data_IF_798425899894
#
_entry.id   IF_798425899894
#
_cell.length_a   1.000
_cell.length_b   1.000
_cell.length_c   1.000
_cell.angle_alpha   90.00
_cell.angle_beta   90.00
_cell.angle_gamma   90.00
#
_symmetry.space_group_name_H-M   'P 1'
#
loop_
_entity.id
_entity.type
_entity.pdbx_description
1 polymer ?
#
# COMPACT_ATOMS: atom_id res chain seq x y z
N UNK A 1 -9.54 5.16 -17.73
CA UNK A 1 -9.57 4.80 -17.18
C UNK A 1 -9.66 3.67 -16.55
N UNK A 2 -8.63 2.13 -16.53
CA UNK A 2 -9.38 1.11 -16.35
C UNK A 2 -9.01 0.73 -14.57
N UNK A 3 -9.62 0.59 -13.95
CA UNK A 3 -9.60 -0.13 -12.35
C UNK A 3 -10.01 -1.71 -12.18
N UNK A 4 -8.99 -2.06 -11.22
CA UNK A 4 -9.14 -3.45 -11.13
C UNK A 4 -9.32 -3.65 -9.15
N UNK A 5 -10.39 -4.12 -8.96
CA UNK A 5 -10.74 -3.92 -7.22
C UNK A 5 -9.95 -5.72 -6.60
N UNK A 6 -9.48 -5.78 -6.23
CA UNK A 6 -8.51 -6.66 -5.79
C UNK A 6 -9.27 -6.83 -3.82
N UNK A 7 -9.37 -7.92 -3.75
CA UNK A 7 -10.08 -8.48 -2.00
C UNK A 7 -9.04 -8.17 -1.51
N UNK A 8 -9.33 -8.19 -0.23
CA UNK A 8 -8.22 -7.75 0.95
C UNK A 8 -7.25 -9.05 1.00
N UNK A 9 -6.07 -9.14 1.66
CA UNK A 9 -5.14 -9.80 1.81
C UNK A 9 -4.99 -11.15 0.27
N UNK A 10 -5.60 -10.29 -0.42
CA UNK A 10 -5.53 -11.50 -1.96
C UNK A 10 -3.87 -11.73 -2.45
N UNK A 11 -3.58 -12.83 -2.16
CA UNK A 11 -2.44 -13.06 -2.94
C UNK A 11 -2.19 -12.83 -4.39
N UNK A 12 -1.21 -11.72 -4.83
CA UNK A 12 -0.34 -11.58 -6.14
C UNK A 12 0.54 -11.92 -6.60
N UNK A 13 0.57 -12.95 -8.01
CA UNK A 13 1.40 -12.86 -8.44
C UNK A 13 2.04 -12.31 -9.42
N UNK A 14 3.23 -12.11 -10.28
CA UNK A 14 3.61 -11.44 -10.53
C UNK A 14 2.99 -11.51 -12.46
N UNK A 15 2.49 -12.79 -12.55
CA UNK A 15 1.39 -13.10 -13.43
C UNK A 15 0.15 -12.25 -13.82
N UNK A 16 -0.32 -12.33 -12.60
CA UNK A 16 -1.83 -11.35 -12.17
C UNK A 16 -1.87 -10.35 -12.56
N UNK A 17 -0.17 -9.70 -12.18
CA UNK A 17 -0.26 -7.99 -12.76
C UNK A 17 -0.05 -8.09 -14.31
N UNK A 18 0.52 -8.95 -14.92
CA UNK A 18 1.03 -8.84 -16.18
C UNK A 18 -0.75 -8.51 -17.12
N UNK A 19 -0.98 -10.11 -16.60
CA UNK A 19 -2.49 -10.07 -16.92
C UNK A 19 -3.74 -8.89 -16.72
N UNK A 20 -3.63 -8.23 -15.83
CA UNK A 20 -4.03 -6.88 -15.14
C UNK A 20 -3.56 -5.52 -15.99
N UNK A 21 -2.27 -5.41 -16.49
CA UNK A 21 -1.32 -4.38 -17.06
C UNK A 21 -0.59 -5.20 -17.90
N UNK A 22 -0.51 -5.00 -18.90
CA UNK A 22 0.28 -5.77 -19.73
C UNK A 22 1.96 -4.41 -20.05
N UNK A 23 3.12 -4.90 -19.91
CA UNK A 23 4.17 -4.35 -19.24
C UNK A 23 4.26 -2.87 -19.81
N UNK A 24 3.55 -2.22 -21.14
CA UNK A 24 3.58 -0.85 -21.82
C UNK A 24 2.65 -0.01 -20.87
N UNK A 25 1.86 -0.58 -19.91
CA UNK A 25 0.72 0.65 -19.07
C UNK A 25 1.54 1.13 -18.37
N UNK A 26 1.35 2.21 -17.51
CA UNK A 26 1.50 2.17 -16.44
C UNK A 26 0.14 2.25 -15.28
N UNK A 27 1.29 1.31 -13.94
CA UNK A 27 0.54 0.92 -12.92
C UNK A 27 0.34 1.94 -11.71
N UNK A 28 -0.57 2.31 -11.43
CA UNK A 28 -0.78 3.01 -9.93
C UNK A 28 -1.64 2.29 -9.07
N UNK A 29 -1.35 1.87 -7.73
CA UNK A 29 -2.09 1.24 -6.66
C UNK A 29 -1.34 1.47 -4.99
N UNK A 30 -2.04 1.15 -4.51
CA UNK A 30 -2.28 1.23 -2.79
C UNK A 30 -0.88 0.76 -2.55
N UNK A 31 0.00 1.61 -1.44
CA UNK A 31 0.61 1.33 -1.01
C UNK A 31 1.08 -0.41 0.08
N UNK A 32 -0.13 -0.72 0.55
CA UNK A 32 -0.82 -2.12 0.78
C UNK A 32 -0.17 -3.44 -0.25
N UNK A 33 -0.36 -2.70 -1.66
CA UNK A 33 -0.69 -3.76 -2.60
C UNK A 33 1.10 -3.86 -3.51
N UNK A 34 1.64 -2.84 -3.49
CA UNK A 34 3.00 -2.61 -3.43
C UNK A 34 3.87 -3.30 -2.53
N UNK A 35 3.96 -3.61 -1.59
CA UNK A 35 3.96 -4.71 -0.38
C UNK A 35 3.80 -6.03 -0.89
N UNK A 36 2.89 -6.06 -1.37
CA UNK A 36 2.66 -7.73 -1.78
C UNK A 36 3.13 -8.05 -3.53
N UNK A 37 3.84 -7.07 -3.89
CA UNK A 37 4.46 -6.91 -5.16
C UNK A 37 5.90 -7.11 -5.09
N UNK A 38 6.56 -6.55 -4.09
CA UNK A 38 7.95 -6.08 -3.63
C UNK A 38 8.70 -7.04 -4.10
N UNK A 39 8.83 -8.45 -4.47
CA UNK A 39 9.32 -9.43 -4.70
C UNK A 39 9.33 -9.85 -6.19
N UNK A 40 8.82 -9.21 -6.90
CA UNK A 40 8.81 -9.34 -7.98
C UNK A 40 8.94 -7.65 -8.89
N UNK A 41 8.61 -6.67 -8.38
CA UNK A 41 8.76 -5.34 -8.82
C UNK A 41 9.88 -5.16 -9.47
N UNK A 42 11.19 -5.24 -8.82
CA UNK A 42 12.44 -5.41 -9.55
C UNK A 42 12.33 -5.64 -11.41
N UNK A 43 11.99 -4.83 -12.22
CA UNK A 43 12.14 -4.68 -13.23
C UNK A 43 10.90 -3.90 -13.95
N UNK A 44 9.80 -3.49 -13.44
CA UNK A 44 9.09 -2.62 -13.93
C UNK A 44 8.66 -1.05 -13.30
N UNK A 45 9.29 -0.90 -14.18
CA UNK A 45 9.88 1.02 -13.62
C UNK A 45 8.72 1.46 -13.86
N UNK A 46 7.55 0.74 -14.77
CA UNK A 46 5.89 1.37 -14.68
C UNK A 46 4.99 1.68 -13.74
N UNK A 47 5.68 0.76 -12.56
CA UNK A 47 5.15 0.44 -11.14
C UNK A 47 5.13 0.95 -9.87
N UNK A 48 4.26 2.27 -9.65
CA UNK A 48 4.00 2.94 -8.56
C UNK A 48 2.62 2.83 -8.05
N UNK A 49 3.47 3.39 -6.46
CA UNK A 49 2.37 3.79 -5.82
C UNK A 49 2.45 5.24 -4.93
N UNK A 50 1.18 5.80 -4.38
CA UNK A 50 1.46 6.89 -3.71
C UNK A 50 1.83 6.39 -1.86
N UNK A 51 3.06 7.01 -1.40
CA UNK A 51 3.39 6.78 0.00
C UNK A 51 2.11 7.78 0.82
N UNK A 52 1.83 7.67 1.62
CA UNK A 52 0.67 8.60 2.68
C UNK A 52 1.38 8.64 4.27
N UNK A 53 0.82 9.92 4.51
CA UNK A 53 1.62 9.80 5.94
C UNK A 53 0.21 10.22 6.69
N UNK A 54 0.20 9.90 7.56
CA UNK A 54 -0.99 9.74 8.75
C UNK A 54 -0.61 10.75 9.55
N UNK A 55 -0.94 12.18 9.29
CA UNK A 55 -0.49 13.20 10.84
C UNK A 55 -1.77 12.88 11.63
N UNK A 56 -1.22 13.28 12.82
CA UNK A 56 -2.66 13.76 14.04
C UNK A 56 -1.92 14.55 15.24
N UNK A 57 -2.52 15.75 14.83
CA UNK A 57 -2.19 16.96 15.44
C UNK A 57 -2.03 16.77 16.97
N UNK A 58 -1.37 17.57 17.73
CA UNK A 58 -1.09 17.93 19.00
C UNK A 58 -1.93 18.76 19.81
N UNK A 59 -2.31 18.67 20.37
CA UNK A 59 -2.02 17.87 21.96
C UNK A 59 -2.89 16.64 21.83
N UNK A 60 -3.71 16.21 20.91
CA UNK A 60 -4.40 15.09 20.74
C UNK A 60 -3.82 13.80 21.02
N UNK A 61 -2.61 13.66 19.79
CA UNK A 61 -1.76 12.88 19.10
C UNK A 61 -1.02 12.19 20.93
N UNK A 62 -0.66 12.75 21.94
CA UNK A 62 0.54 13.01 22.60
C UNK A 62 -0.59 12.94 23.73
N UNK A 63 -1.78 13.33 24.26
CA UNK A 63 -2.83 12.97 25.33
C UNK A 63 -3.36 11.50 24.71
N UNK A 64 -3.28 10.85 23.86
CA UNK A 64 -3.66 9.84 23.63
C UNK A 64 -3.16 8.58 23.96
N UNK A 65 -1.65 8.99 23.36
CA UNK A 65 -0.35 7.94 23.88
C UNK A 65 0.19 7.82 25.14
N UNK A 66 -0.29 9.07 26.02
CA UNK A 66 -0.20 9.01 27.48
C UNK A 66 -1.42 8.28 27.91
N UNK A 67 -2.63 8.07 27.58
CA UNK A 67 -3.64 7.42 28.37
C UNK A 67 -3.27 5.96 28.04
N UNK A 68 -3.23 5.53 26.42
CA UNK A 68 -2.30 4.40 26.07
C UNK A 68 -1.33 3.29 26.84
N UNK A 69 -0.27 4.25 27.04
CA UNK A 69 0.60 3.45 27.78
C UNK A 69 0.34 3.05 29.51
N UNK A 70 -0.28 4.23 30.14
CA UNK A 70 -1.37 3.97 31.40
C UNK A 70 -1.76 2.68 31.67
N UNK A 71 -2.37 2.31 30.47
CA UNK A 71 -3.01 0.96 30.25
C UNK A 71 -2.36 -0.38 30.49
N UNK A 72 -1.08 0.05 30.03
CA UNK A 72 -0.14 -1.50 29.49
C UNK A 72 0.65 -1.42 31.00
N UNK A 73 0.65 -0.64 32.02
CA UNK A 73 0.82 -0.84 33.31
C UNK A 73 -0.11 -1.62 34.09
#
# INVERSE_FOLDING_TARGET
>A
MKTVALADHQAITEQDMLNIAPANQTVMMTEKDAVKCRAFAEGHANWWYLPVDAQLDSPLAETLLKELLGLVR
#
